data_IF_385232159737
#
_entry.id   IF_385232159737
#
_cell.length_a   1.000
_cell.length_b   1.000
_cell.length_c   1.000
_cell.angle_alpha   90.00
_cell.angle_beta   90.00
_cell.angle_gamma   90.00
#
_symmetry.space_group_name_H-M   'P 1'
#
loop_
_entity.id
_entity.type
_entity.pdbx_description
1 polymer ?
#
# COMPACT_ATOMS: atom_id res chain seq x y z
N UNK A 1 -31.10 -5.49 -60.69
CA UNK A 1 -29.83 -6.39 -59.45
C UNK A 1 -28.64 -6.37 -60.60
N UNK A 2 -27.43 -6.34 -60.18
CA UNK A 2 -27.02 -6.44 -58.97
C UNK A 2 -25.99 -5.49 -58.41
N UNK A 3 -25.41 -4.51 -57.62
CA UNK A 3 -24.18 -4.64 -57.27
C UNK A 3 -23.74 -3.24 -56.06
N UNK A 4 -24.09 -3.38 -54.62
CA UNK A 4 -22.68 -3.70 -54.01
C UNK A 4 -21.72 -2.92 -53.96
N UNK A 5 -21.19 -2.52 -52.81
CA UNK A 5 -21.37 -2.05 -51.76
C UNK A 5 -20.41 -1.13 -50.97
N UNK A 6 -20.27 -0.84 -49.70
CA UNK A 6 -19.99 -0.06 -49.49
C UNK A 6 -18.79 0.65 -48.99
N UNK A 7 -18.90 2.06 -48.16
CA UNK A 7 -17.74 2.02 -46.86
C UNK A 7 -16.46 1.96 -46.91
N UNK A 8 -15.76 3.45 -47.28
CA UNK A 8 -14.17 3.85 -46.17
C UNK A 8 -14.42 4.98 -45.35
N UNK A 9 -15.10 4.03 -44.42
CA UNK A 9 -15.07 4.85 -43.29
C UNK A 9 -13.66 4.35 -42.43
N UNK A 10 -12.65 5.30 -42.62
CA UNK A 10 -11.73 5.85 -42.04
C UNK A 10 -11.49 5.66 -40.33
N UNK A 11 -11.68 4.24 -40.13
CA UNK A 11 -10.95 3.85 -38.67
C UNK A 11 -10.20 4.64 -38.16
N UNK A 12 -10.47 5.69 -37.50
CA UNK A 12 -9.58 6.19 -36.33
C UNK A 12 -9.20 5.21 -35.67
N UNK A 13 -7.70 5.31 -35.49
CA UNK A 13 -6.90 4.12 -34.88
C UNK A 13 -7.37 5.19 -33.28
N UNK A 14 -8.35 3.86 -32.51
CA UNK A 14 -8.43 3.54 -31.34
C UNK A 14 -6.88 4.24 -30.40
N UNK A 15 -6.61 4.78 -29.57
CA UNK A 15 -5.31 4.86 -29.15
C UNK A 15 -5.47 3.28 -28.27
N UNK A 16 -4.55 2.28 -28.37
CA UNK A 16 -4.53 0.95 -27.67
C UNK A 16 -3.26 1.33 -27.19
N UNK A 17 -3.53 1.17 -25.40
CA UNK A 17 -2.63 1.35 -24.35
C UNK A 17 -2.46 2.77 -23.73
N UNK A 18 -3.63 2.80 -22.52
CA UNK A 18 -3.27 3.00 -21.43
C UNK A 18 -2.76 1.88 -21.19
N UNK A 19 -1.33 1.94 -21.09
CA UNK A 19 -0.52 1.26 -19.73
C UNK A 19 -1.41 1.70 -18.77
N UNK A 20 -2.37 0.75 -18.09
CA UNK A 20 -2.15 0.95 -16.59
C UNK A 20 -0.90 0.69 -16.14
N UNK A 21 0.11 2.16 -16.23
CA UNK A 21 1.08 1.55 -15.02
C UNK A 21 0.31 0.96 -13.61
N UNK A 22 0.86 0.03 -13.65
CA UNK A 22 -0.03 -0.24 -12.34
C UNK A 22 1.13 0.06 -10.77
N UNK A 23 0.23 0.97 -10.65
CA UNK A 23 0.72 2.38 -9.55
C UNK A 23 -0.39 2.10 -8.47
N UNK A 24 0.59 1.72 -7.25
CA UNK A 24 -0.56 2.42 -6.07
C UNK A 24 -1.26 3.36 -5.83
N UNK A 25 -2.00 3.55 -5.63
CA UNK A 25 -3.30 4.89 -5.71
C UNK A 25 -3.00 5.22 -4.25
N UNK A 26 -2.97 6.45 -3.66
CA UNK A 26 -2.97 7.24 -2.73
C UNK A 26 -3.93 7.25 -2.43
N UNK A 27 -4.81 6.95 -0.83
CA UNK A 27 -5.93 6.75 -0.61
C UNK A 27 -6.35 8.28 0.54
N UNK A 28 -4.60 7.80 1.30
CA UNK A 28 -4.28 8.26 2.76
C UNK A 28 -2.95 8.80 2.62
N UNK A 29 -2.68 10.08 2.35
CA UNK A 29 -1.11 10.60 3.05
C UNK A 29 -1.14 11.82 3.34
N UNK A 30 -0.15 12.15 4.33
CA UNK A 30 0.23 13.06 5.44
C UNK A 30 1.22 14.42 4.07
N UNK A 31 1.83 13.66 2.98
CA UNK A 31 2.59 14.63 2.21
C UNK A 31 2.11 14.94 1.17
N UNK A 32 1.25 14.56 0.17
CA UNK A 32 0.33 14.99 -0.87
C UNK A 32 -1.21 15.15 -0.55
N UNK A 33 -1.83 15.27 -1.96
CA UNK A 33 -3.23 15.15 -1.97
C UNK A 33 -3.45 14.04 -2.40
N UNK A 34 -4.47 13.53 -1.66
CA UNK A 34 -5.40 12.09 -2.18
C UNK A 34 -5.72 11.92 -2.92
N UNK A 35 -5.51 10.57 -3.79
CA UNK A 35 -5.86 10.49 -5.10
C UNK A 35 -7.08 10.26 -4.93
N UNK A 36 -8.22 9.93 -3.92
CA UNK A 36 -9.39 9.44 -4.11
C UNK A 36 -9.92 10.47 -3.02
N UNK A 37 -11.64 10.47 -2.96
CA UNK A 37 -12.74 11.49 -2.34
C UNK A 37 -12.42 10.95 -1.11
N UNK A 38 -12.85 12.25 -0.02
CA UNK A 38 -12.89 11.68 1.36
C UNK A 38 -13.84 10.75 1.87
N UNK A 39 -14.42 10.28 1.67
CA UNK A 39 -15.93 9.94 1.52
C UNK A 39 -15.30 8.41 1.38
N UNK A 40 -14.29 7.99 0.26
CA UNK A 40 -14.06 6.82 0.11
C UNK A 40 -13.08 6.62 1.10
N UNK A 41 -11.85 7.47 1.43
CA UNK A 41 -11.12 7.16 2.46
C UNK A 41 -11.43 6.98 3.73
N UNK A 42 -12.42 7.92 4.28
CA UNK A 42 -12.83 7.32 5.44
C UNK A 42 -13.88 6.38 5.78
N UNK A 43 -14.07 5.76 4.61
CA UNK A 43 -15.04 3.99 4.59
C UNK A 43 -14.11 3.11 4.50
N UNK A 44 -12.58 3.48 3.80
CA UNK A 44 -11.86 2.56 4.01
C UNK A 44 -11.11 2.14 4.81
N UNK A 45 -10.90 3.61 6.11
CA UNK A 45 -10.20 3.87 7.56
C UNK A 45 -10.87 2.95 8.52
N UNK A 46 -12.17 3.22 8.39
CA UNK A 46 -13.60 2.37 9.44
C UNK A 46 -13.24 0.76 8.75
N UNK A 47 -13.51 0.27 7.44
CA UNK A 47 -13.17 -0.89 6.73
C UNK A 47 -11.94 -1.79 7.59
N UNK A 48 -10.46 -1.05 7.65
CA UNK A 48 -9.37 -1.42 8.07
C UNK A 48 -9.33 -1.41 9.61
N UNK A 49 -10.47 -0.52 10.80
CA UNK A 49 -10.64 -0.65 11.61
C UNK A 49 -11.10 -1.95 12.31
N UNK A 50 -11.86 -2.64 11.53
CA UNK A 50 -12.79 -4.25 11.71
C UNK A 50 -11.88 -5.56 10.98
N UNK A 51 -10.83 -4.82 9.91
CA UNK A 51 -10.36 -5.80 9.30
C UNK A 51 -9.18 -6.27 9.76
N UNK A 52 -8.53 -7.43 10.14
CA UNK A 52 -7.24 -7.98 10.42
C UNK A 52 -6.30 -7.94 9.09
N UNK A 53 -5.04 -7.50 9.52
CA UNK A 53 -4.21 -7.16 8.54
C UNK A 53 -3.38 -8.81 8.23
N UNK A 54 -3.39 -9.12 7.04
CA UNK A 54 -2.46 -10.21 6.38
C UNK A 54 -1.06 -10.55 6.64
N UNK A 55 -0.12 -9.50 7.06
CA UNK A 55 0.94 -9.22 7.52
C UNK A 55 1.26 -8.18 7.99
N UNK A 56 2.20 -7.77 8.98
CA UNK A 56 2.10 -6.70 10.11
C UNK A 56 3.71 -6.55 10.30
N UNK A 57 4.36 -5.82 10.20
CA UNK A 57 5.22 -5.24 11.07
C UNK A 57 5.51 -4.10 11.62
N UNK A 58 6.06 -4.18 13.31
CA UNK A 58 5.58 -2.99 13.93
C UNK A 58 6.81 -2.20 14.84
N UNK A 59 6.98 -1.82 15.56
CA UNK A 59 7.81 -1.17 16.08
C UNK A 59 7.00 -0.80 17.70
N UNK A 60 7.34 -1.03 18.68
CA UNK A 60 7.49 -0.07 19.77
C UNK A 60 8.27 0.97 20.48
N UNK A 61 8.45 2.01 20.90
CA UNK A 61 9.03 3.18 21.49
C UNK A 61 9.20 2.63 22.89
N UNK A 62 10.14 3.29 23.52
CA UNK A 62 10.94 3.46 24.40
C UNK A 62 9.74 3.36 25.96
N UNK A 63 8.48 3.83 25.26
CA UNK A 63 7.30 3.53 26.58
C UNK A 63 6.32 2.42 26.14
N UNK A 64 6.96 1.49 25.27
CA UNK A 64 6.20 0.47 24.78
C UNK A 64 4.73 0.52 24.18
N UNK A 65 4.12 1.49 24.07
CA UNK A 65 3.62 1.40 22.47
C UNK A 65 3.96 1.46 20.95
N UNK A 66 3.29 1.02 20.29
CA UNK A 66 3.18 0.66 19.00
C UNK A 66 2.74 2.34 18.37
N UNK A 67 3.99 2.79 18.01
CA UNK A 67 4.16 4.31 17.10
C UNK A 67 4.64 3.99 15.95
N UNK A 68 5.42 3.10 15.07
CA UNK A 68 5.45 2.13 14.13
C UNK A 68 4.65 1.07 13.73
N UNK A 69 4.23 1.24 12.45
CA UNK A 69 3.57 -0.15 11.82
C UNK A 69 3.04 -0.29 10.24
N UNK A 70 3.62 -1.53 9.39
CA UNK A 70 3.63 -1.17 8.13
C UNK A 70 2.53 -2.83 8.02
N UNK A 71 1.67 -2.56 7.29
CA UNK A 71 0.35 -3.33 7.44
C UNK A 71 -0.23 -3.46 6.77
N UNK A 72 -0.14 -4.68 5.64
CA UNK A 72 -0.96 -5.44 4.14
C UNK A 72 -2.05 -5.85 4.60
N UNK A 73 -3.08 -5.40 4.00
CA UNK A 73 -5.09 -5.83 3.53
C UNK A 73 -4.92 -6.00 2.79
N UNK A 74 -6.07 -7.00 2.89
CA UNK A 74 -6.84 -7.09 1.21
C UNK A 74 -8.58 -7.14 2.03
N UNK A 75 -9.37 -6.42 0.89
CA UNK A 75 -10.76 -6.18 1.26
C UNK A 75 -11.10 -5.95 -0.24
N UNK A 76 -12.68 -5.98 -0.32
CA UNK A 76 -13.37 -5.49 -1.12
C UNK A 76 -13.18 -3.93 -0.82
N UNK A 77 -13.24 -3.11 -2.34
CA UNK A 77 -13.05 -1.46 -2.44
C UNK A 77 -14.57 -1.47 -2.31
N UNK A 78 -14.82 -0.76 -1.55
CA UNK A 78 -16.59 0.08 -1.27
C UNK A 78 -16.59 0.78 -2.60
N UNK A 79 -18.50 0.96 -2.85
CA UNK A 79 -18.98 0.91 -3.88
C UNK A 79 -19.02 0.18 -5.19
N UNK A 80 -17.23 -0.78 -5.49
CA UNK A 80 -17.39 -1.68 -6.25
C UNK A 80 -17.45 -2.82 -5.88
N UNK A 81 -16.64 -3.64 -5.02
CA UNK A 81 -17.18 -4.62 -4.52
C UNK A 81 -15.25 -5.70 -5.13
N UNK A 82 -14.53 -4.99 -5.85
CA UNK A 82 -13.71 -5.25 -6.54
C UNK A 82 -12.51 -5.67 -5.43
N UNK A 83 -12.24 -6.91 -5.60
CA UNK A 83 -11.12 -7.08 -4.67
C UNK A 83 -9.60 -6.17 -4.61
N UNK A 84 -9.07 -5.48 -3.23
CA UNK A 84 -8.59 -4.33 -3.48
C UNK A 84 -6.90 -4.98 -2.50
N UNK A 85 -5.97 -5.19 -2.53
CA UNK A 85 -4.85 -4.99 -1.91
C UNK A 85 -4.29 -3.93 -0.64
N UNK A 86 -4.07 -3.45 0.43
CA UNK A 86 -3.76 -1.86 0.40
C UNK A 86 -2.73 -2.02 1.55
N UNK A 87 -1.69 -1.35 1.24
CA UNK A 87 -0.84 -0.80 2.52
C UNK A 87 -0.78 0.07 3.04
N UNK A 88 -1.41 -0.19 4.42
CA UNK A 88 -1.19 0.98 5.53
C UNK A 88 0.06 1.19 6.43
N UNK A 89 1.08 2.32 6.00
CA UNK A 89 2.01 2.88 6.64
C UNK A 89 1.97 3.60 7.68
N UNK A 90 2.56 4.08 9.03
CA UNK A 90 2.26 4.99 10.08
C UNK A 90 3.59 4.95 10.41
N UNK A 91 4.00 6.00 10.57
CA UNK A 91 5.28 6.42 12.12
C UNK A 91 4.80 7.55 12.39
N UNK A 92 5.50 8.14 13.38
CA UNK A 92 4.91 9.55 14.40
C UNK A 92 4.89 10.08 13.62
N UNK A 93 5.62 10.74 12.48
CA UNK A 93 5.56 11.88 11.52
C UNK A 93 4.74 11.87 10.66
N UNK A 94 4.01 10.95 9.64
CA UNK A 94 3.08 10.46 8.95
C UNK A 94 2.55 9.33 9.00
N UNK A 95 1.17 9.06 8.10
CA UNK A 95 0.29 8.02 7.70
C UNK A 95 -0.08 7.88 6.12
N UNK A 96 -0.19 6.71 5.60
CA UNK A 96 0.21 6.28 4.04
C UNK A 96 -0.60 5.67 4.30
N UNK A 97 -2.06 5.61 3.12
CA UNK A 97 -2.72 4.46 2.85
C UNK A 97 -2.64 4.24 1.51
N UNK A 98 -1.92 3.35 0.69
CA UNK A 98 -1.89 3.02 -1.14
C UNK A 98 -2.75 1.78 -1.16
N UNK A 99 -3.07 2.30 -2.21
CA UNK A 99 -3.97 0.78 -2.67
C UNK A 99 -3.88 0.13 -4.09
N UNK A 100 -3.87 -0.65 -4.29
CA UNK A 100 -3.56 -2.08 -5.57
C UNK A 100 -4.67 -2.80 -5.77
N UNK A 101 -4.82 -3.13 -7.03
CA UNK A 101 -5.80 -4.15 -7.79
C UNK A 101 -4.92 -5.60 -7.84
N UNK A 102 -3.35 -4.93 -7.89
CA UNK A 102 -2.33 -6.09 -8.27
C UNK A 102 -1.65 -7.08 -6.22
N UNK A 103 -1.64 -7.76 -6.30
CA UNK A 103 -0.94 -8.44 -4.61
C UNK A 103 0.23 -7.93 -4.58
N UNK A 104 1.17 -8.60 -5.42
CA UNK A 104 2.34 -8.79 -5.96
C UNK A 104 3.06 -7.24 -6.06
N UNK A 105 2.42 -6.19 -6.42
CA UNK A 105 2.71 -4.47 -6.33
C UNK A 105 2.39 -4.06 -4.54
N UNK A 106 1.44 -4.83 -4.02
CA UNK A 106 1.20 -4.19 -2.59
C UNK A 106 2.24 -5.09 -1.90
N UNK A 107 2.55 -5.85 -2.01
CA UNK A 107 3.51 -6.85 -1.27
C UNK A 107 5.01 -6.57 -1.49
N UNK A 108 5.15 -6.14 -2.60
CA UNK A 108 6.55 -5.41 -2.92
C UNK A 108 6.75 -4.06 -2.26
N UNK A 109 5.75 -3.54 -2.05
CA UNK A 109 5.25 -1.79 -1.28
C UNK A 109 5.52 -2.12 0.05
N UNK A 110 4.99 -2.93 0.41
CA UNK A 110 4.91 -3.77 1.86
C UNK A 110 5.98 -3.52 2.43
N UNK A 111 7.01 -4.51 1.71
CA UNK A 111 8.54 -4.81 1.62
C UNK A 111 9.32 -3.92 1.55
N UNK A 112 9.28 -3.09 0.88
CA UNK A 112 9.72 -1.15 0.40
C UNK A 112 9.88 -0.35 1.73
N UNK A 113 8.76 -0.52 2.09
CA UNK A 113 8.82 0.30 3.30
C UNK A 113 9.36 -0.12 4.25
N UNK A 114 9.14 -1.36 4.66
CA UNK A 114 9.63 -2.17 6.30
C UNK A 114 11.40 -2.28 6.08
N UNK A 115 11.84 -2.38 4.63
CA UNK A 115 13.22 -2.34 4.20
C UNK A 115 13.43 -0.87 4.67
N UNK A 116 12.92 0.45 3.92
CA UNK A 116 12.79 1.62 4.16
C UNK A 116 13.36 2.14 5.35
N UNK A 117 12.14 1.88 6.44
CA UNK A 117 12.15 1.31 7.93
C UNK A 117 13.34 1.45 8.86
N UNK A 118 13.44 0.05 7.86
CA UNK A 118 15.38 -0.97 8.53
C UNK A 118 16.38 0.11 8.50
N UNK A 119 16.60 1.11 7.47
CA UNK A 119 17.37 1.69 7.33
C UNK A 119 17.81 2.64 8.41
N UNK A 120 16.72 2.99 8.40
CA UNK A 120 16.33 4.50 9.39
C UNK A 120 16.43 3.89 11.23
N UNK A 121 16.45 3.08 11.56
CA UNK A 121 16.25 2.28 13.21
C UNK A 121 17.11 3.18 13.87
N UNK A 122 16.54 3.91 14.95
CA UNK A 122 17.37 4.62 15.75
C UNK A 122 18.75 3.51 16.50
N UNK A 123 19.61 3.82 17.21
CA UNK A 123 20.25 2.93 17.94
C UNK A 123 19.82 2.85 19.57
N UNK A 124 20.34 2.41 20.04
CA UNK A 124 20.29 2.75 21.44
C UNK A 124 21.53 2.49 22.41
N UNK A 125 21.66 3.20 23.74
CA UNK A 125 22.75 3.40 24.33
C UNK A 125 24.20 2.77 24.10
N UNK A 126 24.02 1.42 23.69
CA UNK A 126 25.33 0.55 23.34
C UNK A 126 25.65 0.84 21.92
N UNK A 127 24.90 1.51 20.87
CA UNK A 127 25.14 1.49 19.86
C UNK A 127 24.25 0.40 19.05
N UNK A 128 23.57 -0.38 19.09
CA UNK A 128 22.58 -1.18 18.87
C UNK A 128 21.78 -0.87 17.88
N UNK A 129 21.18 -1.40 17.03
CA UNK A 129 20.02 -1.10 15.91
C UNK A 129 18.94 -1.54 16.97
N UNK A 130 17.81 -0.56 17.34
CA UNK A 130 16.57 -1.42 18.00
C UNK A 130 16.04 -1.75 17.22
N UNK A 131 15.45 -3.37 17.17
CA UNK A 131 14.87 -4.06 16.20
C UNK A 131 13.62 -3.62 15.89
N UNK A 132 12.44 -4.07 15.05
CA UNK A 132 11.22 -4.46 15.06
C UNK A 132 10.58 -5.26 16.32
N UNK A 133 9.57 -5.16 16.76
CA UNK A 133 8.80 -6.09 17.59
C UNK A 133 8.41 -6.89 16.94
N UNK A 134 8.30 -6.87 15.64
CA UNK A 134 7.59 -7.91 15.23
C UNK A 134 7.93 -7.78 13.48
N UNK A 135 8.17 -8.61 12.80
CA UNK A 135 8.26 -8.21 11.34
C UNK A 135 8.42 -9.85 10.96
N UNK A 136 7.78 -9.72 9.65
CA UNK A 136 8.00 -11.38 8.70
C UNK A 136 9.08 -11.10 7.41
N UNK A 137 9.85 -9.74 7.62
CA UNK A 137 10.73 -9.18 6.08
C UNK A 137 11.97 -10.12 6.54
N UNK A 138 12.40 -10.75 5.74
CA UNK A 138 13.95 -11.65 5.33
C UNK A 138 14.84 -10.10 5.17
N UNK A 139 15.88 -10.61 6.45
CA UNK A 139 17.13 -9.55 6.47
C UNK A 139 16.82 -8.31 6.87
N UNK A 140 15.59 -8.13 7.89
CA UNK A 140 14.85 -7.27 8.29
C UNK A 140 15.73 -7.09 9.87
N UNK A 141 15.96 -6.15 10.89
CA UNK A 141 16.19 -6.58 12.37
C UNK A 141 14.79 -6.50 12.95
N UNK A 142 14.76 -7.81 13.70
CA UNK A 142 13.29 -8.32 13.88
C UNK A 142 13.14 -8.93 15.32
N UNK A 143 12.42 -9.59 15.98
CA UNK A 143 12.82 -9.94 17.49
C UNK A 143 13.52 -11.52 17.46
N UNK A 144 13.97 -11.86 16.42
CA UNK A 144 14.82 -13.12 16.28
C UNK A 144 15.91 -12.92 15.51
N UNK A 145 16.30 -11.93 15.24
CA UNK A 145 17.40 -11.72 14.45
C UNK A 145 18.90 -11.45 15.62
N UNK A 146 19.13 -12.70 16.16
CA UNK A 146 20.64 -13.51 16.80
C UNK A 146 21.92 -13.12 15.76
#
# INVERSE_FOLDING_TARGET
>A
VPGRSPRDTEALPCPVGLHEEQHMRNVITTNATPEVREEYAEQIELLLTKTNPLRETTQANKAGQIDFWVRLYSYPAPGTGVKTWAVDYHDPASRELEESTSHEEADERYEEHVRAAAKILEFDHDGKQIPFTSTDVEGVPGPHSD
#
